data_IF_478341021002
#
_entry.id   IF_478341021002
#
_cell.length_a   1.000
_cell.length_b   1.000
_cell.length_c   1.000
_cell.angle_alpha   90.00
_cell.angle_beta   90.00
_cell.angle_gamma   90.00
#
_symmetry.space_group_name_H-M   'P 1'
#
loop_
_entity.id
_entity.type
_entity.pdbx_description
1 polymer ?
#
# COMPACT_ATOMS: atom_id res chain seq x y z
N UNK A 1 0.61 -20.92 -16.17
CA UNK A 1 -1.15 -21.18 -15.21
C UNK A 1 -1.72 -21.06 -16.66
N UNK A 2 -2.34 -19.81 -17.06
CA UNK A 2 -3.34 -19.69 -18.03
C UNK A 2 -2.77 -20.44 -19.51
N UNK A 3 -1.99 -20.10 -19.74
CA UNK A 3 -1.04 -21.06 -21.21
C UNK A 3 -0.97 -22.68 -20.75
N UNK A 4 -0.98 -22.91 -19.80
CA UNK A 4 -0.84 -24.32 -19.28
C UNK A 4 -1.95 -25.09 -19.23
N UNK A 5 -3.37 -24.47 -18.79
CA UNK A 5 -4.69 -24.50 -18.45
C UNK A 5 -5.51 -24.69 -20.40
N UNK A 6 -4.43 -24.38 -21.30
CA UNK A 6 -4.93 -24.47 -22.99
C UNK A 6 -5.77 -23.10 -23.17
N UNK A 7 -5.77 -21.57 -22.17
CA UNK A 7 -6.59 -20.71 -22.43
C UNK A 7 -6.11 -20.04 -23.13
N UNK A 8 -7.07 -19.27 -24.41
CA UNK A 8 -6.47 -18.71 -25.34
C UNK A 8 -5.83 -17.06 -25.02
N UNK A 9 -4.76 -16.83 -25.94
CA UNK A 9 -4.09 -15.49 -25.48
C UNK A 9 -5.02 -14.28 -25.49
N UNK A 10 -5.61 -13.56 -24.10
CA UNK A 10 -6.12 -12.04 -24.41
C UNK A 10 -7.82 -12.94 -23.76
N UNK A 11 -8.38 -14.08 -23.29
CA UNK A 11 -9.40 -14.31 -23.02
C UNK A 11 -9.17 -13.96 -21.12
N UNK A 12 -8.26 -14.21 -20.80
CA UNK A 12 -8.32 -13.56 -19.26
C UNK A 12 -7.77 -12.34 -19.18
N UNK A 13 -8.82 -11.51 -18.72
CA UNK A 13 -8.58 -10.12 -18.29
C UNK A 13 -7.93 -10.09 -17.49
N UNK A 14 -8.04 -10.56 -16.33
CA UNK A 14 -8.23 -10.20 -14.89
C UNK A 14 -7.51 -11.42 -14.28
N UNK A 15 -6.43 -11.56 -13.07
CA UNK A 15 -6.16 -12.97 -12.14
C UNK A 15 -7.44 -13.52 -11.46
N UNK A 16 -8.78 -12.27 -11.29
CA UNK A 16 -9.90 -13.29 -10.43
C UNK A 16 -10.43 -14.30 -12.27
N UNK A 17 -10.64 -13.42 -13.15
CA UNK A 17 -10.90 -14.32 -14.48
C UNK A 17 -10.04 -15.58 -14.64
N UNK A 18 -8.70 -15.99 -14.27
CA UNK A 18 -7.96 -16.60 -14.55
C UNK A 18 -8.29 -17.83 -13.53
N UNK A 19 -8.44 -17.49 -12.03
CA UNK A 19 -8.96 -18.51 -11.16
C UNK A 19 -10.15 -18.68 -11.33
N UNK A 20 -10.88 -17.75 -11.68
CA UNK A 20 -12.12 -18.48 -11.85
C UNK A 20 -12.45 -19.54 -12.95
N UNK A 21 -11.66 -19.48 -13.92
CA UNK A 21 -11.80 -20.36 -15.13
C UNK A 21 -11.17 -22.07 -14.50
N UNK A 22 -9.78 -21.65 -14.14
CA UNK A 22 -9.09 -22.67 -13.11
C UNK A 22 -9.64 -23.83 -12.44
N UNK A 23 -10.89 -22.91 -11.51
CA UNK A 23 -12.00 -23.74 -10.76
C UNK A 23 -13.08 -24.24 -11.69
N UNK A 24 -13.75 -23.34 -12.98
CA UNK A 24 -14.62 -24.39 -13.56
C UNK A 24 -13.69 -25.22 -14.07
N UNK A 25 -13.04 -25.61 -14.60
CA UNK A 25 -11.98 -27.00 -15.76
C UNK A 25 -11.61 -27.60 -14.72
N UNK A 26 -11.46 -27.62 -13.34
CA UNK A 26 -11.37 -28.62 -12.23
C UNK A 26 -12.51 -29.33 -11.78
N UNK A 27 -13.46 -28.20 -11.71
CA UNK A 27 -15.18 -28.97 -11.47
C UNK A 27 -15.34 -29.80 -12.52
N UNK A 28 -15.31 -29.37 -13.98
CA UNK A 28 -15.42 -30.32 -14.81
C UNK A 28 -14.87 -31.40 -14.88
N UNK A 29 -13.56 -31.86 -14.75
CA UNK A 29 -12.61 -32.85 -14.32
C UNK A 29 -13.19 -34.02 -13.42
N UNK A 30 -14.12 -33.78 -12.69
CA UNK A 30 -14.68 -34.66 -11.36
C UNK A 30 -16.52 -34.49 -11.98
N UNK A 31 -17.09 -35.56 -13.35
CA UNK A 31 -18.21 -35.19 -13.32
C UNK A 31 -19.17 -36.60 -12.86
N UNK A 32 -18.55 -36.92 -12.18
CA UNK A 32 -18.95 -38.28 -10.89
C UNK A 32 -19.59 -37.60 -10.01
N UNK A 33 -18.96 -36.58 -9.18
CA UNK A 33 -19.51 -35.79 -8.26
C UNK A 33 -20.62 -34.71 -8.30
N UNK A 34 -21.32 -34.70 -7.08
CA UNK A 34 -22.15 -33.71 -6.63
C UNK A 34 -21.66 -32.34 -6.96
N UNK A 35 -22.42 -31.37 -7.48
CA UNK A 35 -21.52 -29.76 -7.85
C UNK A 35 -20.83 -29.45 -6.22
N UNK A 36 -21.55 -29.81 -5.57
CA UNK A 36 -20.88 -29.51 -4.22
C UNK A 36 -19.80 -29.65 -4.12
N UNK A 37 -20.02 -30.97 -4.23
CA UNK A 37 -18.75 -31.59 -3.96
C UNK A 37 -17.58 -31.51 -4.86
N UNK A 38 -17.50 -31.16 -6.13
CA UNK A 38 -16.67 -31.10 -7.18
C UNK A 38 -16.49 -29.65 -6.77
N UNK A 39 -17.03 -28.76 -6.41
CA UNK A 39 -16.57 -27.36 -6.36
C UNK A 39 -15.25 -27.18 -4.99
N UNK A 40 -15.71 -28.35 -3.70
CA UNK A 40 -15.09 -28.40 -2.82
C UNK A 40 -13.24 -29.16 -3.39
N UNK A 41 -13.77 -30.12 -3.99
CA UNK A 41 -12.39 -30.76 -4.74
C UNK A 41 -11.64 -29.59 -6.10
N UNK A 42 -12.19 -28.68 -6.23
CA UNK A 42 -11.75 -27.97 -7.02
C UNK A 42 -10.89 -26.82 -6.28
N UNK A 43 -11.37 -26.46 -5.51
CA UNK A 43 -10.97 -25.48 -4.42
C UNK A 43 -9.46 -26.26 -3.63
N UNK A 44 -9.98 -27.40 -3.34
CA UNK A 44 -8.87 -27.94 -2.33
C UNK A 44 -7.29 -28.24 -3.78
N UNK A 45 -8.00 -28.36 -4.99
CA UNK A 45 -6.86 -28.60 -5.87
C UNK A 45 -6.22 -27.56 -6.69
N UNK A 46 -7.04 -26.36 -7.03
CA UNK A 46 -6.92 -24.81 -7.67
C UNK A 46 -5.87 -24.45 -6.36
N UNK A 47 -6.78 -24.03 -5.28
CA UNK A 47 -5.95 -23.10 -4.83
C UNK A 47 -4.69 -22.87 -4.22
N UNK A 48 -3.92 -24.29 -3.81
CA UNK A 48 -2.71 -24.54 -3.41
C UNK A 48 -1.69 -23.90 -4.47
N UNK A 49 -2.07 -24.11 -5.84
CA UNK A 49 -1.25 -23.47 -6.84
C UNK A 49 -1.10 -22.33 -7.36
N UNK A 50 -1.92 -21.76 -6.57
CA UNK A 50 -2.37 -19.87 -6.93
C UNK A 50 -0.44 -19.39 -5.67
N UNK A 51 -0.27 -18.89 -6.14
CA UNK A 51 1.11 -17.73 -5.69
C UNK A 51 0.62 -16.41 -5.46
N UNK A 52 0.29 -15.40 -4.66
CA UNK A 52 0.25 -14.11 -4.58
C UNK A 52 -0.49 -13.97 -3.17
N UNK A 53 -1.00 -12.86 -3.41
CA UNK A 53 -1.99 -12.11 -2.36
C UNK A 53 -3.37 -12.71 -2.93
N UNK A 54 -4.14 -12.50 -2.01
CA UNK A 54 -6.11 -12.80 -2.43
C UNK A 54 -7.09 -12.95 -1.13
N UNK A 55 -7.98 -12.43 -1.00
CA UNK A 55 -8.82 -12.71 -0.24
C UNK A 55 -10.27 -12.90 -1.23
N UNK A 56 -10.47 -13.62 -1.49
CA UNK A 56 -11.84 -13.96 -3.02
C UNK A 56 -12.77 -14.13 -1.37
N UNK A 57 -14.20 -14.09 -2.63
CA UNK A 57 -15.55 -14.54 -2.21
C UNK A 57 -16.47 -15.02 -3.30
N UNK A 58 -16.66 -16.28 -3.09
CA UNK A 58 -16.97 -17.07 -4.46
C UNK A 58 -18.46 -16.88 -3.52
N UNK A 59 -19.43 -17.54 -4.85
CA UNK A 59 -21.01 -17.50 -4.24
C UNK A 59 -21.10 -18.53 -5.67
N UNK A 60 -22.26 -19.65 -5.04
CA UNK A 60 -22.33 -20.71 -6.15
C UNK A 60 -24.53 -20.66 -5.23
N UNK A 61 -25.24 -21.14 -6.32
CA UNK A 61 -26.70 -21.62 -6.04
C UNK A 61 -27.17 -21.57 -4.49
N UNK A 62 -25.99 -22.11 -3.46
CA UNK A 62 -26.46 -22.74 -2.36
C UNK A 62 -25.32 -22.57 -1.27
N UNK A 63 -24.40 -21.67 -1.21
CA UNK A 63 -22.89 -21.40 -0.80
C UNK A 63 -22.30 -19.95 -1.17
N UNK A 64 -22.25 -19.50 -0.01
CA UNK A 64 -20.99 -18.33 -0.09
C UNK A 64 -19.37 -18.55 0.26
N UNK A 65 -18.74 -18.56 -0.20
CA UNK A 65 -17.33 -19.31 -0.15
C UNK A 65 -16.45 -18.03 0.19
N UNK A 66 -15.50 -17.87 1.11
CA UNK A 66 -14.86 -17.13 1.70
C UNK A 66 -13.34 -17.38 1.38
N UNK A 67 -12.50 -17.38 0.73
CA UNK A 67 -11.23 -18.17 0.88
C UNK A 67 -9.96 -16.86 0.89
N UNK A 68 -8.87 -16.95 2.16
CA UNK A 68 -7.81 -15.87 2.17
C UNK A 68 -6.48 -17.14 1.93
N UNK A 69 -5.40 -16.54 1.17
CA UNK A 69 -4.51 -16.82 0.63
C UNK A 69 -3.49 -17.19 1.99
N UNK A 70 -2.73 -18.44 2.07
CA UNK A 70 -1.58 -18.71 2.94
C UNK A 70 -1.07 -18.18 3.89
N UNK A 71 -0.77 -16.92 3.05
CA UNK A 71 0.15 -15.82 3.59
C UNK A 71 -0.82 -14.98 4.54
N UNK A 72 -2.20 -14.42 4.53
CA UNK A 72 -3.02 -13.85 4.67
C UNK A 72 -2.73 -12.60 4.39
N UNK A 73 -2.03 -11.80 3.25
CA UNK A 73 -1.48 -10.67 3.09
C UNK A 73 -2.88 -9.86 2.98
N UNK A 74 -3.85 -9.90 2.65
CA UNK A 74 -4.91 -8.77 2.26
C UNK A 74 -6.26 -9.61 3.72
N UNK A 75 -6.60 -8.65 4.35
CA UNK A 75 -7.88 -8.77 5.41
C UNK A 75 -9.45 -9.31 4.89
N UNK A 76 -9.65 -10.63 5.65
CA UNK A 76 -11.19 -10.93 5.27
C UNK A 76 -11.58 -11.11 6.56
N UNK A 77 -12.72 -10.77 6.52
CA UNK A 77 -13.55 -11.26 7.83
C UNK A 77 -15.25 -11.56 7.95
N UNK A 78 -15.22 -12.28 8.71
CA UNK A 78 -16.57 -13.29 8.98
C UNK A 78 -17.35 -12.25 10.11
N UNK A 79 -18.00 -11.54 9.52
CA UNK A 79 -19.69 -11.17 10.24
C UNK A 79 -20.90 -12.09 10.49
N UNK A 80 -21.54 -11.53 11.24
CA UNK A 80 -22.85 -12.42 11.36
C UNK A 80 -24.17 -11.36 11.87
N UNK A 81 -24.89 -11.34 11.08
CA UNK A 81 -25.95 -10.35 11.39
C UNK A 81 -27.48 -11.24 11.47
N UNK A 82 -28.21 -10.83 11.85
CA UNK A 82 -29.90 -11.43 11.58
C UNK A 82 -30.03 -12.09 10.69
N UNK A 83 -30.16 -13.84 10.99
CA UNK A 83 -30.51 -14.93 10.11
C UNK A 83 -29.35 -15.26 8.93
N UNK A 84 -28.15 -14.24 9.03
CA UNK A 84 -27.15 -14.82 8.36
C UNK A 84 -25.54 -14.61 8.51
N UNK A 85 -25.38 -14.78 7.42
CA UNK A 85 -23.32 -14.48 7.54
C UNK A 85 -22.90 -13.42 6.99
N UNK A 86 -22.12 -12.92 7.18
CA UNK A 86 -21.62 -11.61 6.08
C UNK A 86 -19.46 -11.78 5.88
N UNK A 87 -19.40 -12.32 4.71
CA UNK A 87 -18.13 -11.65 4.57
C UNK A 87 -17.70 -10.69 4.01
N UNK A 88 -16.72 -9.60 4.60
CA UNK A 88 -15.79 -8.42 4.28
C UNK A 88 -14.17 -8.75 4.38
N UNK A 89 -13.73 -7.34 3.35
CA UNK A 89 -12.67 -7.43 3.24
C UNK A 89 -12.45 -6.40 4.85
N UNK A 90 -12.89 -5.52 5.42
CA UNK A 90 -12.92 -4.84 6.50
C UNK A 90 -14.25 -4.69 7.07
N UNK A 91 -14.14 -4.64 8.59
CA UNK A 91 -14.51 -4.53 9.64
C UNK A 91 -15.66 -3.28 9.96
N UNK A 92 -15.61 -2.26 9.09
CA UNK A 92 -16.84 -1.25 8.75
C UNK A 92 -17.61 -1.78 8.13
N UNK A 93 -17.61 -2.56 7.12
CA UNK A 93 -18.94 -3.05 6.11
C UNK A 93 -19.41 -3.83 6.84
N UNK A 94 -18.99 -4.45 7.48
CA UNK A 94 -19.97 -4.93 8.70
C UNK A 94 -21.33 -4.47 10.07
N UNK A 95 -20.68 -3.25 10.35
CA UNK A 95 -20.63 -2.39 10.93
C UNK A 95 -21.82 -1.75 10.34
N UNK A 96 -21.61 -1.36 9.20
CA UNK A 96 -23.11 -0.38 8.17
C UNK A 96 -23.83 -1.19 8.06
N UNK A 97 -24.10 -2.11 8.48
CA UNK A 97 -25.44 -3.04 7.90
C UNK A 97 -25.81 -4.44 9.09
N UNK A 98 -24.96 -3.66 10.46
CA UNK A 98 -25.75 -3.93 12.12
C UNK A 98 -25.32 -5.53 12.00
N UNK A 99 -24.23 -5.89 11.21
CA UNK A 99 -23.42 -7.11 11.42
C UNK A 99 -22.43 -6.75 12.76
N UNK A 100 -22.27 -8.08 13.48
CA UNK A 100 -21.13 -8.15 14.46
C UNK A 100 -20.54 -8.87 13.96
N UNK A 101 -18.87 -8.15 14.02
CA UNK A 101 -17.75 -8.89 13.97
C UNK A 101 -17.34 -10.59 14.45
N UNK A 102 -16.96 -11.49 13.89
CA UNK A 102 -17.07 -13.02 14.56
C UNK A 102 -15.63 -12.93 14.52
N UNK A 103 -14.79 -13.22 13.54
CA UNK A 103 -13.61 -12.79 13.81
C UNK A 103 -12.93 -13.10 12.01
N UNK A 104 -11.47 -12.23 12.08
CA UNK A 104 -10.85 -12.45 10.72
C UNK A 104 -10.85 -14.06 10.95
N UNK A 105 -10.59 -14.13 9.29
CA UNK A 105 -10.55 -15.40 8.40
C UNK A 105 -8.88 -16.13 8.80
N UNK A 106 -8.70 -16.97 9.20
CA UNK A 106 -7.10 -16.96 9.15
C UNK A 106 -6.41 -17.38 7.67
N UNK A 107 -4.79 -17.16 7.96
CA UNK A 107 -4.46 -17.00 6.35
C UNK A 107 -4.37 -18.83 6.01
N UNK A 108 -4.94 -19.00 5.04
CA UNK A 108 -4.72 -20.15 3.90
C UNK A 108 -6.48 -21.23 4.52
N UNK A 109 -7.03 -20.08 5.51
CA UNK A 109 -8.64 -20.81 5.61
C UNK A 109 -9.98 -20.27 4.24
N UNK A 110 -10.57 -21.39 4.16
CA UNK A 110 -11.19 -21.28 3.42
C UNK A 110 -12.72 -21.58 4.08
N UNK A 111 -13.37 -20.67 4.39
CA UNK A 111 -14.87 -20.66 5.00
C UNK A 111 -16.26 -20.69 4.04
N UNK A 112 -17.12 -21.31 4.07
CA UNK A 112 -17.86 -21.55 3.47
C UNK A 112 -19.20 -21.59 4.00
N UNK A 113 -20.14 -21.24 3.69
CA UNK A 113 -21.53 -20.61 4.45
C UNK A 113 -22.72 -20.94 3.23
N UNK A 114 -23.54 -21.73 4.27
CA UNK A 114 -24.82 -22.48 3.58
C UNK A 114 -25.87 -22.72 4.29
N UNK A 115 -26.89 -23.11 3.99
CA UNK A 115 -28.11 -23.19 4.91
C UNK A 115 -28.36 -23.66 6.19
N UNK A 116 -26.66 -24.37 6.49
CA UNK A 116 -26.70 -25.23 7.89
C UNK A 116 -25.97 -24.33 8.80
N UNK A 117 -25.24 -23.55 8.12
CA UNK A 117 -24.46 -22.14 9.08
C UNK A 117 -22.87 -21.87 8.09
N UNK A 118 -21.93 -21.87 9.02
CA UNK A 118 -20.35 -21.85 7.98
C UNK A 118 -19.73 -23.15 9.17
N UNK A 119 -18.57 -23.33 7.90
CA UNK A 119 -17.55 -24.33 8.74
C UNK A 119 -16.01 -24.04 7.64
N UNK A 120 -14.54 -24.49 8.45
CA UNK A 120 -13.93 -24.32 8.24
C UNK A 120 -13.33 -25.54 6.97
N UNK A 121 -12.48 -25.21 6.07
CA UNK A 121 -11.66 -26.26 4.95
C UNK A 121 -9.91 -25.04 4.66
N UNK A 122 -9.14 -25.95 5.07
CA UNK A 122 -7.92 -26.04 5.23
C UNK A 122 -7.27 -26.69 3.81
N UNK A 123 -7.33 -26.44 2.69
CA UNK A 123 -6.60 -27.02 1.55
C UNK A 123 -5.19 -26.56 1.06
N UNK A 124 -4.82 -25.89 2.13
CA UNK A 124 -3.01 -25.54 1.88
C UNK A 124 -2.82 -26.19 3.20
N UNK A 125 -1.51 -27.27 2.19
CA UNK A 125 -0.35 -27.77 3.59
C UNK A 125 0.60 -26.59 4.22
N UNK A 126 0.47 -27.10 5.85
CA UNK A 126 0.58 -26.61 6.87
C UNK A 126 2.04 -25.82 6.56
N UNK A 127 3.23 -25.96 6.01
CA UNK A 127 4.13 -25.92 5.75
C UNK A 127 4.19 -24.57 4.80
N UNK A 128 3.38 -24.18 3.82
CA UNK A 128 3.07 -23.05 3.24
C UNK A 128 2.36 -22.16 3.91
N UNK A 129 1.95 -22.29 4.90
CA UNK A 129 1.16 -21.49 5.90
C UNK A 129 1.83 -20.39 6.56
N UNK A 130 2.56 -19.04 5.79
CA UNK A 130 3.21 -18.19 6.88
C UNK A 130 2.31 -17.02 6.86
N UNK A 131 1.85 -16.52 8.46
CA UNK A 131 1.21 -15.34 8.03
C UNK A 131 1.90 -13.71 7.72
N UNK A 132 1.57 -13.11 6.94
CA UNK A 132 2.23 -11.73 6.01
C UNK A 132 1.05 -11.09 6.05
N UNK A 133 0.05 -10.44 6.87
CA UNK A 133 -0.45 -9.79 6.88
C UNK A 133 0.22 -7.93 6.33
N UNK A 134 -0.61 -7.80 5.16
CA UNK A 134 0.59 -6.19 4.67
C UNK A 134 0.15 -5.34 5.45
N UNK A 135 1.55 -4.66 5.95
CA UNK A 135 1.89 -4.09 6.83
C UNK A 135 1.48 -2.43 6.89
N UNK A 136 1.36 -2.16 5.44
CA UNK A 136 0.64 -0.78 4.57
C UNK A 136 -0.98 -0.73 4.60
N UNK A 137 -1.36 -1.76 4.97
CA UNK A 137 -3.29 -2.03 5.39
C UNK A 137 -3.22 -0.55 7.11
N UNK A 138 -2.29 -0.91 7.97
CA UNK A 138 -1.98 -0.21 8.87
C UNK A 138 -1.86 1.12 8.85
N UNK A 139 -0.77 1.65 7.98
CA UNK A 139 -0.20 3.01 7.84
C UNK A 139 -1.29 3.48 6.83
N UNK A 140 -1.95 3.29 5.54
CA UNK A 140 -2.64 4.06 4.61
C UNK A 140 -4.06 3.26 4.45
N UNK A 141 -4.18 1.90 4.02
CA UNK A 141 -5.09 1.40 3.32
C UNK A 141 -6.15 0.82 3.83
N UNK A 142 -6.27 -0.09 5.15
CA UNK A 142 -7.41 0.45 5.40
C UNK A 142 -7.76 1.23 6.21
N UNK A 143 -9.31 1.66 6.70
CA UNK A 143 -10.33 2.57 7.03
C UNK A 143 -9.53 2.35 8.70
N UNK A 144 -9.92 3.95 9.17
CA UNK A 144 -8.96 4.07 10.76
C UNK A 144 -9.61 3.47 11.74
N UNK A 145 -11.52 2.71 11.07
CA UNK A 145 -12.24 2.34 11.88
C UNK A 145 -12.41 0.82 11.97
N UNK A 146 -11.03 0.26 11.12
CA UNK A 146 -11.49 -1.52 11.03
C UNK A 146 -10.25 -1.97 11.70
N UNK A 147 -10.64 -2.71 12.27
CA UNK A 147 -9.60 -3.87 12.95
C UNK A 147 -8.69 -5.02 12.26
N UNK A 148 -7.96 -5.32 12.40
CA UNK A 148 -6.77 -5.89 11.68
C UNK A 148 -5.92 -6.38 13.36
N UNK A 149 -5.87 -7.95 13.36
CA UNK A 149 -4.89 -8.52 14.29
C UNK A 149 -5.69 -8.21 15.90
N UNK A 150 -6.91 -8.30 15.40
CA UNK A 150 -7.36 -7.28 17.22
C UNK A 150 -7.16 -6.47 17.28
N UNK A 151 -6.42 -5.49 16.47
CA UNK A 151 -6.41 -4.31 17.33
C UNK A 151 -6.62 -3.06 15.97
N UNK A 152 -6.96 -1.88 17.02
CA UNK A 152 -7.57 -0.56 16.22
C UNK A 152 -6.73 0.34 14.99
N UNK A 153 -6.89 0.58 14.02
CA UNK A 153 -6.09 0.78 12.94
C UNK A 153 -5.67 2.19 13.64
N UNK A 154 -7.38 2.91 13.56
CA UNK A 154 -7.01 4.61 14.24
C UNK A 154 -5.70 4.30 15.44
N UNK A 155 -5.63 3.37 16.36
CA UNK A 155 -5.13 3.50 17.65
C UNK A 155 -3.54 3.23 17.08
N UNK A 156 -3.39 2.51 16.30
CA UNK A 156 -2.24 2.42 15.43
C UNK A 156 -1.34 3.28 14.93
N UNK A 157 -2.46 4.10 14.43
CA UNK A 157 -1.52 5.63 13.62
C UNK A 157 -1.26 6.39 14.56
N UNK A 158 -2.44 7.17 15.97
CA UNK A 158 -1.85 7.76 16.53
C UNK A 158 -0.72 7.16 17.52
N UNK A 159 -0.16 5.63 17.59
CA UNK A 159 1.02 4.99 18.56
C UNK A 159 2.25 6.06 17.28
N UNK A 160 1.79 5.39 16.18
CA UNK A 160 3.08 5.57 14.91
C UNK A 160 3.57 7.11 15.26
N UNK A 161 2.41 8.28 15.52
CA UNK A 161 2.81 9.64 15.64
C UNK A 161 3.55 9.87 17.26
N UNK A 162 2.83 9.27 17.66
CA UNK A 162 3.49 9.15 19.26
C UNK A 162 5.30 8.88 19.27
N UNK A 163 6.05 7.64 18.39
CA UNK A 163 6.74 7.05 18.39
C UNK A 163 7.58 8.04 17.74
N UNK A 164 6.90 9.02 16.76
CA UNK A 164 7.71 9.63 15.62
C UNK A 164 8.14 10.76 16.47
N UNK A 165 7.48 11.51 17.45
CA UNK A 165 7.89 12.42 18.34
C UNK A 165 9.19 12.31 18.91
N UNK A 166 9.02 11.26 19.88
CA UNK A 166 9.97 10.73 20.44
C UNK A 166 11.19 10.35 19.37
N UNK A 167 11.27 9.87 18.03
CA UNK A 167 12.49 9.23 17.42
C UNK A 167 13.04 11.08 16.76
N UNK A 168 11.62 11.54 16.46
CA UNK A 168 12.56 12.85 15.98
C UNK A 168 11.90 14.29 16.14
N UNK A 169 11.94 14.64 17.39
CA UNK A 169 11.33 15.75 17.71
C UNK A 169 12.02 17.06 17.13
N UNK A 170 11.48 18.32 17.30
CA UNK A 170 12.21 19.68 16.68
C UNK A 170 11.24 20.83 17.74
N UNK A 171 11.51 21.94 17.57
CA UNK A 171 11.31 22.95 18.15
C UNK A 171 10.35 23.57 16.76
N UNK A 172 8.97 23.65 16.87
CA UNK A 172 7.79 23.99 16.38
C UNK A 172 6.38 24.62 16.81
N UNK A 173 5.55 25.06 16.05
CA UNK A 173 4.77 26.16 16.67
C UNK A 173 3.11 25.33 16.39
N UNK A 174 3.03 24.58 15.56
CA UNK A 174 1.64 23.68 15.19
C UNK A 174 2.25 22.62 14.96
N UNK A 175 1.67 21.24 14.75
CA UNK A 175 1.16 20.38 14.55
C UNK A 175 0.18 20.12 13.41
N UNK A 176 0.29 19.52 12.23
CA UNK A 176 -0.92 19.25 11.57
C UNK A 176 -0.49 18.06 10.78
N UNK A 177 -1.34 17.66 10.43
CA UNK A 177 -1.81 16.20 9.58
C UNK A 177 -1.95 16.92 7.98
N UNK A 178 -1.43 15.77 7.38
CA UNK A 178 -1.90 15.29 5.59
C UNK A 178 -3.38 15.37 5.87
N UNK A 179 -4.38 15.65 5.34
CA UNK A 179 -5.87 15.17 5.42
C UNK A 179 -6.15 13.81 4.20
N UNK A 180 -6.55 13.29 4.39
CA UNK A 180 -7.02 12.62 5.75
C UNK A 180 -5.97 11.43 6.52
N UNK A 181 -5.34 10.69 5.91
CA UNK A 181 -4.86 9.96 6.49
C UNK A 181 -3.77 10.15 7.70
N UNK A 182 -3.05 11.06 7.36
CA UNK A 182 -2.02 11.97 7.78
C UNK A 182 -2.46 12.22 9.35
N UNK A 183 -3.44 12.27 9.67
CA UNK A 183 -4.61 13.08 10.75
C UNK A 183 -4.39 12.34 12.36
N UNK A 184 -4.68 10.84 12.14
CA UNK A 184 -4.67 10.41 13.72
C UNK A 184 -3.06 10.51 13.84
N UNK A 185 -2.03 9.76 13.17
CA UNK A 185 -0.46 10.40 13.23
C UNK A 185 0.08 11.90 14.08
N UNK A 186 -0.76 13.03 13.27
CA UNK A 186 -0.52 13.90 13.56
C UNK A 186 -0.72 14.57 14.85
N UNK A 187 -2.05 13.64 15.13
CA UNK A 187 -2.68 13.77 16.89
C UNK A 187 -1.82 13.06 17.49
N UNK A 188 -1.03 11.78 17.32
CA UNK A 188 -0.23 11.33 17.72
C UNK A 188 1.14 11.93 18.39
N UNK A 189 1.54 12.69 16.88
CA UNK A 189 2.91 13.12 17.52
C UNK A 189 2.31 14.18 18.19
N UNK A 190 1.57 15.33 17.91
CA UNK A 190 1.19 16.51 18.74
C UNK A 190 1.23 16.20 20.43
N UNK A 191 0.64 14.91 20.28
CA UNK A 191 0.51 14.90 22.12
C UNK A 191 1.69 14.01 22.49
N UNK A 192 2.58 13.66 21.99
CA UNK A 192 4.16 13.25 22.42
C UNK A 192 4.94 14.47 22.25
N UNK A 193 4.62 15.31 21.46
CA UNK A 193 5.83 16.36 21.77
C UNK A 193 5.45 17.25 22.38
N UNK A 194 4.63 17.90 22.72
CA UNK A 194 3.75 18.59 23.32
C UNK A 194 3.18 20.11 22.68
N UNK A 195 3.26 19.72 21.53
CA UNK A 195 3.29 21.09 20.55
C UNK A 195 1.55 20.66 20.12
N UNK A 196 0.94 21.94 19.82
CA UNK A 196 -0.41 22.28 19.79
C UNK A 196 -0.99 21.64 18.29
N UNK A 197 -2.09 20.99 18.62
CA UNK A 197 -2.37 20.14 17.17
C UNK A 197 -3.17 21.04 16.58
N UNK A 198 -3.22 21.66 14.79
CA UNK A 198 -4.50 22.47 14.36
C UNK A 198 -4.43 22.18 12.83
N UNK A 199 -5.08 22.50 12.61
CA UNK A 199 -5.71 22.24 10.81
C UNK A 199 -5.00 23.25 10.01
N UNK A 200 -4.23 22.94 9.26
CA UNK A 200 -3.22 23.45 8.40
C UNK A 200 -3.93 23.89 6.73
N UNK A 201 -4.70 22.68 7.02
CA UNK A 201 -5.28 22.25 5.58
C UNK A 201 -7.23 21.50 5.28
N UNK A 202 -7.47 21.92 4.44
CA UNK A 202 -8.46 21.57 4.37
C UNK A 202 -8.88 21.03 3.02
N UNK A 203 -9.35 19.18 3.14
CA UNK A 203 -9.58 18.37 1.89
C UNK A 203 -10.89 19.15 0.96
N UNK A 204 -10.72 19.35 0.24
CA UNK A 204 -11.78 19.77 -0.73
C UNK A 204 -12.26 18.02 -1.41
N UNK A 205 -13.59 18.14 -0.92
CA UNK A 205 -14.55 16.92 -0.58
C UNK A 205 -14.90 16.41 -2.26
N UNK A 206 -15.51 17.59 -2.87
CA UNK A 206 -16.72 17.54 -4.00
C UNK A 206 -15.23 17.67 -5.20
N UNK A 207 -14.20 16.93 -5.11
CA UNK A 207 -13.43 17.07 -6.74
C UNK A 207 -13.85 16.25 -7.65
N UNK A 208 -14.11 16.30 -8.69
CA UNK A 208 -14.48 15.36 -9.86
C UNK A 208 -13.04 14.58 -10.27
N UNK A 209 -13.12 13.62 -11.36
CA UNK A 209 -11.99 13.56 -11.93
C UNK A 209 -11.77 14.77 -12.68
N UNK A 210 -10.36 15.07 -12.93
CA UNK A 210 -9.84 16.08 -13.81
C UNK A 210 -9.85 15.60 -15.15
N UNK A 211 -10.64 15.98 -16.00
CA UNK A 211 -11.42 15.69 -17.20
C UNK A 211 -9.53 16.07 -18.06
N UNK A 212 -9.03 15.21 -18.46
CA UNK A 212 -7.66 16.15 -19.19
C UNK A 212 -7.13 17.52 -19.15
N UNK A 213 -6.10 16.85 -18.42
CA UNK A 213 -5.08 18.08 -17.93
C UNK A 213 -3.89 18.39 -18.85
N UNK A 214 -3.86 19.06 -19.95
CA UNK A 214 -3.37 19.20 -21.32
C UNK A 214 -1.52 19.28 -21.01
N UNK A 215 -1.34 19.94 -20.00
CA UNK A 215 0.22 20.23 -19.41
C UNK A 215 0.26 19.96 -17.92
N UNK A 216 1.74 20.03 -17.90
CA UNK A 216 2.39 19.33 -16.46
C UNK A 216 1.98 20.78 -15.20
N UNK A 217 2.14 21.78 -15.85
CA UNK A 217 1.86 22.77 -14.97
C UNK A 217 -0.01 23.28 -14.51
N UNK A 218 -0.69 22.33 -15.39
CA UNK A 218 -2.31 22.26 -14.94
C UNK A 218 -1.92 21.28 -14.06
N UNK A 219 -1.38 19.74 -13.99
CA UNK A 219 -1.43 18.93 -13.52
C UNK A 219 -0.42 19.41 -12.07
N UNK A 220 0.13 20.08 -11.63
CA UNK A 220 0.35 20.47 -10.63
C UNK A 220 -0.34 21.44 -9.82
N UNK A 221 -1.19 22.58 -10.63
CA UNK A 221 -2.22 23.07 -9.99
C UNK A 221 -3.35 22.27 -9.71
N UNK A 222 -3.59 20.39 -9.97
CA UNK A 222 -4.70 19.74 -9.58
C UNK A 222 -4.22 19.63 -8.26
N UNK A 223 -3.47 19.88 -7.28
CA UNK A 223 -2.56 19.40 -5.76
C UNK A 223 -3.62 20.77 -5.29
N UNK A 224 -3.53 22.23 -5.42
CA UNK A 224 -4.70 23.07 -5.33
C UNK A 224 -5.57 22.57 -5.17
N UNK A 225 -6.34 21.93 -6.42
CA UNK A 225 -7.45 21.74 -6.65
C UNK A 225 -7.63 20.67 -5.25
N UNK A 226 -7.15 19.98 -4.60
CA UNK A 226 -7.18 18.67 -3.61
C UNK A 226 -7.25 19.40 -2.33
N UNK A 227 -6.22 20.36 -1.95
CA UNK A 227 -5.82 21.07 -0.53
C UNK A 227 -5.90 22.30 -0.92
N UNK A 228 -6.68 22.84 0.46
CA UNK A 228 -6.64 24.05 0.78
C UNK A 228 -5.55 24.74 1.38
N UNK A 229 -4.98 25.75 2.13
CA UNK A 229 -4.32 25.90 3.24
C UNK A 229 -5.40 26.75 3.87
N UNK A 230 -5.12 26.68 5.61
CA UNK A 230 -5.46 27.86 6.06
C UNK A 230 -4.86 28.78 6.90
N UNK A 231 -4.72 30.34 6.04
CA UNK A 231 -3.28 31.31 6.10
C UNK A 231 -3.34 31.35 7.51
N UNK A 232 -4.37 31.49 8.22
CA UNK A 232 -4.82 31.98 9.83
C UNK A 232 -4.07 31.49 10.44
N UNK A 233 -4.06 29.63 10.42
CA UNK A 233 -3.48 28.93 10.78
C UNK A 233 -2.03 28.57 10.54
N UNK A 234 -1.27 29.15 9.25
CA UNK A 234 -0.22 28.49 8.69
C UNK A 234 0.92 30.33 8.98
N UNK A 235 0.25 31.39 8.70
CA UNK A 235 1.03 32.73 8.66
C UNK A 235 2.24 33.10 9.85
N UNK A 236 3.40 32.89 9.31
CA UNK A 236 4.51 32.89 10.48
C UNK A 236 4.81 32.08 11.31
N UNK A 237 4.12 30.73 11.09
CA UNK A 237 4.16 29.05 11.85
C UNK A 237 5.28 28.78 11.54
N UNK A 238 6.15 27.85 12.52
CA UNK A 238 7.19 26.50 12.23
C UNK A 238 6.23 25.43 11.93
N UNK A 239 6.52 25.03 11.42
CA UNK A 239 5.13 23.57 11.09
C UNK A 239 5.70 22.35 11.33
N UNK A 240 5.23 21.34 11.89
CA UNK A 240 5.32 19.77 11.86
C UNK A 240 4.25 19.38 10.80
N UNK A 241 4.54 18.98 9.87
CA UNK A 241 3.38 18.32 8.95
C UNK A 241 3.42 16.72 8.62
N UNK A 242 2.57 16.18 9.12
CA UNK A 242 2.82 14.57 9.85
C UNK A 242 1.95 13.89 8.30
N UNK A 243 2.34 13.10 7.63
CA UNK A 243 1.72 12.83 6.22
C UNK A 243 2.08 10.85 6.60
N UNK A 244 1.06 9.86 6.15
CA UNK A 244 1.53 8.65 6.29
C UNK A 244 2.88 7.90 5.13
N UNK A 245 3.01 8.59 4.36
CA UNK A 245 3.81 7.89 3.23
C UNK A 245 4.30 9.00 2.21
N UNK A 246 5.56 8.74 1.61
CA UNK A 246 5.75 9.27 0.10
C UNK A 246 5.98 8.21 -0.67
N UNK A 247 5.69 8.45 -2.02
CA UNK A 247 5.91 7.03 -2.96
C UNK A 247 6.77 7.56 -3.94
N UNK A 248 5.73 8.78 -4.78
CA UNK A 248 6.37 9.48 -5.60
C UNK A 248 7.39 11.01 -5.14
N UNK A 249 6.90 11.67 -4.28
CA UNK A 249 7.05 12.75 -3.71
C UNK A 249 6.33 14.01 -4.63
N UNK A 250 5.54 14.12 -5.61
CA UNK A 250 5.60 14.67 -6.66
C UNK A 250 4.21 16.03 -5.82
N UNK A 251 3.15 15.35 -5.14
CA UNK A 251 2.05 15.86 -4.13
C UNK A 251 2.47 16.69 -2.87
N UNK A 252 3.34 15.33 -2.20
CA UNK A 252 4.10 16.32 -0.69
C UNK A 252 4.89 17.49 -1.47
N UNK A 253 5.85 17.57 -2.71
CA UNK A 253 6.60 19.01 -3.19
C UNK A 253 5.62 20.00 -3.04
N UNK A 254 4.74 19.40 -3.80
CA UNK A 254 3.75 21.18 -4.31
C UNK A 254 2.97 21.50 -3.18
N UNK A 255 2.48 20.52 -2.08
CA UNK A 255 1.77 20.89 -0.86
C UNK A 255 2.70 21.65 0.05
N UNK A 256 4.09 21.44 0.15
CA UNK A 256 5.02 22.13 0.74
C UNK A 256 5.31 23.43 0.74
N UNK A 257 5.24 24.08 -0.77
CA UNK A 257 5.14 25.09 -1.43
C UNK A 257 3.96 25.79 -1.40
N UNK A 258 2.66 25.23 -1.41
CA UNK A 258 1.61 25.86 -1.11
C UNK A 258 1.74 26.25 0.69
N UNK A 259 1.91 25.53 1.86
CA UNK A 259 2.26 25.92 3.13
C UNK A 259 3.58 27.17 2.88
N UNK A 260 4.48 27.27 2.10
CA UNK A 260 5.14 28.50 2.13
C UNK A 260 4.58 29.41 1.79
N UNK A 261 3.75 29.47 0.66
CA UNK A 261 3.07 30.17 -0.26
C UNK A 261 2.13 31.17 0.37
N UNK A 262 1.41 30.19 2.23
CA UNK A 262 0.66 30.40 3.03
C UNK A 262 1.20 31.03 4.12
N UNK A 263 2.70 31.41 4.40
CA UNK A 263 3.78 32.52 4.78
C UNK A 263 4.14 31.39 6.22
N UNK A 264 4.58 29.92 5.89
CA UNK A 264 5.00 29.28 7.07
C UNK A 264 6.93 29.73 6.97
N UNK A 265 7.05 29.92 8.28
CA UNK A 265 8.44 30.15 8.10
C UNK A 265 9.49 28.76 7.92
N UNK A 266 9.02 27.69 9.26
CA UNK A 266 9.66 26.31 8.87
C UNK A 266 8.87 25.34 8.51
N UNK A 267 8.78 24.01 7.50
CA UNK A 267 8.08 22.93 7.26
C UNK A 267 8.88 21.43 7.56
N UNK A 268 8.75 21.11 8.92
CA UNK A 268 9.70 20.08 9.15
C UNK A 268 8.64 18.86 8.67
N UNK A 269 8.89 18.17 7.49
CA UNK A 269 7.84 16.60 7.47
C UNK A 269 8.45 15.72 8.46
N UNK A 270 7.26 14.95 8.89
CA UNK A 270 6.74 13.83 9.76
C UNK A 270 6.58 12.43 8.80
N UNK A 271 6.69 11.55 8.11
CA UNK A 271 6.14 10.69 7.84
C UNK A 271 6.21 8.87 8.56
N UNK A 272 4.69 8.71 8.59
CA UNK A 272 4.59 7.90 9.56
C UNK A 272 4.95 5.98 9.59
N UNK A 273 5.47 6.42 8.23
CA UNK A 273 6.07 4.84 7.47
C UNK A 273 7.65 4.83 7.44
N UNK A 274 8.21 3.64 7.20
CA UNK A 274 9.75 3.59 6.95
C UNK A 274 9.74 4.28 5.32
N UNK A 275 10.57 4.54 4.32
CA UNK A 275 10.72 5.06 3.16
C UNK A 275 10.20 3.63 2.22
N UNK A 276 8.94 3.91 1.16
CA UNK A 276 8.62 3.35 0.51
C UNK A 276 9.44 2.80 -0.40
N UNK A 277 10.26 1.92 -0.86
CA UNK A 277 11.50 1.74 -1.81
C UNK A 277 11.19 0.73 -2.91
N UNK A 278 10.31 -0.36 -2.40
CA UNK A 278 9.71 -1.27 -3.69
C UNK A 278 8.60 -1.36 -4.39
N UNK A 279 8.24 -1.77 -5.45
CA UNK A 279 7.29 -1.86 -5.98
C UNK A 279 6.04 -3.09 -4.91
N UNK A 280 4.64 -3.02 -5.05
CA UNK A 280 4.09 -4.11 -4.06
C UNK A 280 3.77 -5.32 -5.40
N UNK A 281 3.45 -6.39 -5.14
CA UNK A 281 2.90 -7.48 -6.38
C UNK A 281 2.19 -7.89 -5.85
N UNK A 282 1.41 -7.54 -4.39
CA UNK A 282 0.35 -8.41 -3.47
C UNK A 282 -0.82 -7.33 -3.66
N UNK A 283 -1.22 -7.01 -4.84
CA UNK A 283 -2.51 -5.98 -5.01
C UNK A 283 -2.43 -4.30 -4.70
N UNK A 284 -1.62 -3.72 -4.64
CA UNK A 284 -1.13 -1.86 -4.12
C UNK A 284 -0.64 -1.32 -5.65
N UNK A 285 -1.20 -0.92 -6.33
CA UNK A 285 -0.76 -0.13 -7.65
C UNK A 285 0.18 1.08 -6.92
N UNK A 286 1.09 0.92 -6.87
CA UNK A 286 2.34 1.43 -6.48
C UNK A 286 3.39 2.33 -7.79
N UNK A 287 3.07 1.76 -8.67
CA UNK A 287 3.79 2.15 -10.05
C UNK A 287 5.33 1.08 -10.03
N UNK A 288 5.94 1.48 -10.84
CA UNK A 288 7.38 1.23 -11.25
C UNK A 288 8.61 1.38 -9.86
N UNK A 289 9.61 0.49 -9.30
CA UNK A 289 10.72 1.06 -8.67
C UNK A 289 11.11 2.20 -9.09
N UNK A 290 11.67 2.74 -10.48
CA UNK A 290 11.97 3.64 -11.28
C UNK A 290 11.53 5.26 -10.64
N UNK A 291 9.75 4.66 -10.55
CA UNK A 291 9.06 5.75 -10.30
C UNK A 291 8.95 6.32 -8.93
N UNK A 292 9.28 5.48 -7.59
CA UNK A 292 9.54 6.10 -6.45
C UNK A 292 10.81 6.69 -6.03
N UNK A 293 10.27 7.54 -5.17
CA UNK A 293 11.19 8.23 -4.81
C UNK A 293 12.57 7.86 -3.64
N UNK A 294 11.96 7.17 -2.88
CA UNK A 294 12.63 6.67 -2.10
C UNK A 294 13.73 5.34 -2.70
N UNK A 295 13.21 5.02 -3.14
CA UNK A 295 14.30 3.39 -4.54
C UNK A 295 15.60 4.31 -5.00
N UNK A 296 15.20 5.80 -5.19
CA UNK A 296 16.31 6.81 -6.00
C UNK A 296 17.18 7.40 -4.91
N UNK A 297 16.78 8.32 -4.28
CA UNK A 297 17.26 8.60 -3.68
C UNK A 297 17.38 8.71 -1.88
N UNK A 298 18.30 9.29 -1.31
CA UNK A 298 18.45 8.97 0.18
C UNK A 298 17.51 10.13 1.14
N UNK A 299 17.53 10.28 2.16
CA UNK A 299 16.38 10.84 3.05
C UNK A 299 16.89 12.05 3.02
N UNK A 300 18.24 12.61 2.91
CA UNK A 300 18.45 13.52 2.79
C UNK A 300 18.38 14.99 0.98
N UNK A 301 18.59 13.58 0.50
CA UNK A 301 18.10 14.49 -0.90
C UNK A 301 16.49 14.50 -1.08
N UNK A 302 15.79 13.82 -0.48
CA UNK A 302 14.56 13.70 -0.62
C UNK A 302 14.08 14.91 0.18
N UNK A 303 14.95 15.27 1.02
CA UNK A 303 14.40 16.83 2.53
C UNK A 303 14.39 17.89 1.11
N UNK A 304 15.62 17.74 0.40
CA UNK A 304 16.43 18.72 -0.59
C UNK A 304 15.09 19.31 -1.81
N UNK A 305 14.88 17.76 -2.34
CA UNK A 305 13.76 17.88 -3.28
C UNK A 305 12.77 18.38 -2.87
N UNK A 306 12.13 18.28 -1.53
CA UNK A 306 10.39 18.27 -0.93
C UNK A 306 10.34 19.78 -0.65
N UNK A 307 12.17 20.44 -0.54
CA UNK A 307 12.00 21.79 -0.15
C UNK A 307 11.75 22.32 1.44
N UNK A 308 11.97 21.00 2.30
CA UNK A 308 11.45 20.83 3.84
C UNK A 308 12.58 21.57 4.37
N UNK A 309 12.31 21.94 5.85
CA UNK A 309 13.47 22.04 6.78
C UNK A 309 14.18 20.94 7.51
N UNK A 310 13.17 19.77 7.81
CA UNK A 310 13.78 18.98 7.93
C UNK A 310 12.49 17.59 7.67
N UNK A 311 13.00 16.29 7.47
CA UNK A 311 12.38 14.95 7.17
C UNK A 311 12.86 13.75 7.88
N UNK A 312 12.08 13.54 8.50
CA UNK A 312 12.39 12.12 9.08
C UNK A 312 10.67 10.80 8.83
N UNK A 313 11.55 9.74 8.69
CA UNK A 313 10.53 8.43 8.78
C UNK A 313 10.28 7.46 9.65
N UNK A 314 9.08 7.35 10.20
CA UNK A 314 9.28 6.42 11.54
C UNK A 314 10.32 5.16 11.04
N UNK A 315 10.71 4.56 12.18
CA UNK A 315 11.71 3.26 11.58
C UNK A 315 10.80 1.84 11.43
N UNK A 316 11.27 1.62 11.12
CA UNK A 316 10.10 -0.05 10.87
C UNK A 316 10.14 -0.98 12.16
N UNK A 317 11.08 -0.64 13.13
CA UNK A 317 11.07 -1.66 14.18
C UNK A 317 9.42 -0.52 15.51
N UNK A 318 9.34 1.03 14.74
CA UNK A 318 8.45 1.31 15.50
C UNK A 318 7.38 1.74 15.03
N UNK A 319 7.33 1.44 13.92
CA UNK A 319 5.77 1.18 13.19
C UNK A 319 5.70 -0.23 13.36
N UNK A 320 6.35 -1.51 13.07
CA UNK A 320 5.96 -2.58 13.80
C UNK A 320 5.22 -2.21 15.71
N UNK A 321 6.32 -1.81 16.05
CA UNK A 321 5.99 -1.76 17.63
C UNK A 321 4.29 -1.20 17.52
N UNK A 322 4.16 -0.18 17.03
CA UNK A 322 2.90 0.69 16.59
C UNK A 322 1.69 -0.13 16.46
N UNK A 323 1.80 -0.46 15.56
CA UNK A 323 0.70 -1.90 15.46
C UNK A 323 -0.56 -2.65 16.74
N UNK A 324 0.71 -2.44 17.54
CA UNK A 324 -0.12 -3.30 18.94
C UNK A 324 -0.43 -4.75 18.97
N UNK A 325 0.23 -4.87 17.40
CA UNK A 325 0.45 -6.86 17.50
C UNK A 325 2.24 -7.08 16.83
N UNK A 326 2.74 -6.78 17.71
CA UNK A 326 4.09 -7.43 17.94
C UNK A 326 4.33 -8.70 18.05
N UNK A 327 5.24 -9.35 17.37
CA UNK A 327 4.68 -10.86 16.83
C UNK A 327 4.12 -11.41 15.77
N UNK A 328 3.23 -10.57 15.81
CA UNK A 328 2.66 -11.10 14.24
C UNK A 328 3.14 -11.51 13.04
N UNK A 329 3.19 -11.45 11.94
CA UNK A 329 3.27 -11.89 10.74
C UNK A 329 3.59 -10.76 10.36
N UNK A 330 4.19 -10.08 9.46
CA UNK A 330 3.63 -8.66 8.72
C UNK A 330 4.65 -8.85 7.12
N UNK A 331 3.98 -8.72 6.14
CA UNK A 331 4.36 -7.96 4.81
C UNK A 331 4.95 -6.68 4.74
N UNK A 332 6.36 -6.28 4.90
CA UNK A 332 7.13 -5.15 5.17
C UNK A 332 7.54 -4.97 3.21
N UNK A 333 6.81 -5.74 2.68
CA UNK A 333 8.74 -6.15 1.36
C UNK A 333 8.59 -4.54 0.57
N UNK A 334 7.79 -3.76 0.56
CA UNK A 334 7.43 -2.66 -0.07
C UNK A 334 8.46 -1.90 0.30
N UNK A 335 9.34 -1.86 1.95
CA UNK A 335 9.84 -0.74 2.68
C UNK A 335 11.27 -1.64 2.76
N UNK A 336 11.23 -3.08 2.63
CA UNK A 336 12.65 -3.87 2.62
C UNK A 336 13.18 -4.56 1.77
N UNK A 337 12.32 -4.94 0.66
CA UNK A 337 12.30 -5.77 -0.89
C UNK A 337 13.02 -7.37 -0.23
N UNK A 338 12.23 -7.61 0.68
CA UNK A 338 12.01 -8.84 1.04
C UNK A 338 10.64 -9.59 0.91
N UNK A 339 10.84 -9.91 0.01
CA UNK A 339 8.82 -10.79 -0.40
C UNK A 339 9.05 -12.00 -0.08
N UNK A 340 8.00 -12.25 0.48
CA UNK A 340 7.61 -13.70 1.21
C UNK A 340 7.29 -15.03 -0.02
N UNK A 341 6.79 -14.07 -0.90
CA UNK A 341 6.85 -15.28 -2.45
C UNK A 341 8.11 -14.30 -3.17
N UNK A 342 8.54 -15.27 -4.38
CA UNK A 342 9.42 -15.42 -5.31
C UNK A 342 8.69 -14.44 -6.18
N UNK A 343 8.95 -13.29 -6.69
CA UNK A 343 8.95 -12.16 -8.20
C UNK A 343 9.32 -12.66 -9.26
N UNK A 344 8.20 -13.46 -10.00
CA UNK A 344 9.16 -13.68 -11.63
C UNK A 344 9.41 -12.18 -12.05
N UNK A 345 11.24 -12.30 -12.73
CA UNK A 345 11.54 -11.32 -13.56
C UNK A 345 10.65 -10.37 -14.54
N UNK A 346 10.08 -11.14 -15.03
CA UNK A 346 9.00 -11.23 -16.16
C UNK A 346 7.92 -10.12 -16.14
N UNK A 347 7.76 -10.24 -14.57
CA UNK A 347 6.33 -9.63 -13.84
C UNK A 347 6.04 -8.09 -14.04
N UNK A 348 4.94 -8.05 -15.03
CA UNK A 348 4.52 -6.63 -15.71
C UNK A 348 3.28 -6.43 -14.80
N UNK A 349 2.70 -5.46 -14.45
CA UNK A 349 1.16 -5.26 -14.46
C UNK A 349 -0.09 -5.29 -15.52
N UNK A 350 1.10 -5.02 -16.74
CA UNK A 350 -0.04 -5.60 -18.09
C UNK A 350 0.50 -6.98 -18.49
N UNK A 351 0.92 -7.67 -17.64
CA UNK A 351 0.56 -9.02 -17.98
C UNK A 351 -0.63 -10.32 -18.49
N UNK A 352 -1.46 -9.40 -17.85
CA UNK A 352 -3.20 -9.83 -18.27
C UNK A 352 -3.70 -9.05 -19.14
N UNK A 353 -2.92 -7.97 -19.33
CA UNK A 353 -3.68 -7.01 -20.17
C UNK A 353 -2.73 -7.09 -21.68
N UNK A 354 -4.09 -7.68 -22.93
CA UNK A 354 -3.17 -7.70 -23.88
C UNK A 354 -2.05 -7.02 -24.23
N UNK A 355 -0.99 -7.36 -24.89
CA UNK A 355 0.02 -6.51 -24.98
C UNK A 355 -0.28 -5.62 -26.84
N UNK A 356 -0.32 -4.05 -26.35
CA UNK A 356 -0.09 -3.47 -27.57
C UNK A 356 1.54 -3.11 -27.29
N UNK A 357 2.29 -4.02 -27.65
CA UNK A 357 3.92 -3.54 -28.23
C UNK A 357 5.11 -3.63 -26.79
N UNK A 358 5.54 -4.49 -26.52
CA UNK A 358 7.08 -3.80 -25.64
C UNK A 358 7.70 -5.34 -25.99
N UNK A 359 8.88 -5.08 -26.48
CA UNK A 359 10.19 -5.81 -26.82
C UNK A 359 10.63 -6.93 -25.82
N UNK A 360 11.44 -8.06 -26.40
CA UNK A 360 11.96 -8.99 -26.01
C UNK A 360 13.19 -8.98 -24.45
N UNK A 361 13.21 -9.73 -23.56
CA UNK A 361 13.71 -8.89 -22.55
C UNK A 361 15.47 -9.43 -22.81
N UNK A 362 15.82 -8.62 -21.73
CA UNK A 362 17.51 -8.34 -21.15
C UNK A 362 17.71 -9.16 -20.09
N UNK A 363 19.03 -9.59 -20.43
CA UNK A 363 18.98 -10.98 -18.80
C UNK A 363 18.93 -10.24 -18.13
N UNK A 364 19.01 -11.63 -16.65
CA UNK A 364 18.97 -11.02 -15.05
C UNK A 364 20.05 -10.35 -14.64
N UNK A 365 19.60 -9.86 -13.63
CA UNK A 365 20.85 -9.37 -12.53
C UNK A 365 21.31 -10.45 -11.13
N UNK A 366 21.99 -11.04 -11.19
CA UNK A 366 22.33 -12.26 -10.25
C UNK A 366 22.14 -11.37 -8.70
N UNK A 367 21.52 -11.98 -8.26
CA UNK A 367 20.85 -11.30 -6.49
C UNK A 367 22.72 -11.85 -6.17
N UNK A 368 23.58 -10.99 -5.88
CA UNK A 368 24.44 -11.22 -4.69
C UNK A 368 24.34 -11.21 -3.17
N UNK A 369 24.19 -11.73 -2.45
CA UNK A 369 24.74 -11.67 -0.95
C UNK A 369 25.82 -11.45 -0.93
N UNK A 370 26.18 -10.20 0.31
CA UNK A 370 26.99 -10.00 0.79
C UNK A 370 27.98 -8.93 -0.66
N UNK A 371 27.65 -7.72 -0.54
CA UNK A 371 28.48 -6.90 -1.07
C UNK A 371 28.53 -5.64 -0.05
N UNK A 372 29.27 -5.18 0.78
CA UNK A 372 29.60 -3.93 1.27
C UNK A 372 29.98 -3.09 0.38
N UNK A 373 29.56 -1.00 0.36
CA UNK A 373 30.04 -0.38 -0.01
C UNK A 373 30.19 -0.11 -1.11
N UNK A 374 29.11 -0.16 -2.26
CA UNK A 374 29.95 0.61 -3.72
C UNK A 374 28.55 1.29 -3.62
N UNK A 375 29.61 2.71 -4.03
CA UNK A 375 28.59 3.37 -4.79
C UNK A 375 27.82 3.61 -5.78
N UNK A 376 26.21 4.33 -6.07
CA UNK A 376 25.10 3.96 -7.47
C UNK A 376 26.07 4.47 -8.50
N UNK A 377 25.89 4.02 -9.48
CA UNK A 377 26.72 4.86 -10.40
C UNK A 377 25.55 6.08 -10.63
N UNK A 378 26.11 7.33 -10.61
CA UNK A 378 25.92 8.50 -10.86
C UNK A 378 25.09 8.98 -12.29
N UNK A 379 24.86 8.36 -12.88
CA UNK A 379 24.40 9.39 -14.49
C UNK A 379 22.87 9.14 -14.67
N UNK A 380 22.23 7.88 -13.56
CA UNK A 380 20.94 7.94 -13.76
C UNK A 380 20.37 9.41 -13.04
N UNK A 381 20.96 9.87 -11.91
CA UNK A 381 20.42 10.92 -11.52
C UNK A 381 20.41 12.67 -12.64
N UNK A 382 21.80 12.45 -12.89
CA UNK A 382 22.13 13.91 -13.64
C UNK A 382 20.71 14.38 -14.67
N UNK A 383 19.70 13.29 -14.93
CA UNK A 383 18.73 13.36 -16.02
C UNK A 383 17.92 14.04 -15.51
N UNK A 384 17.46 14.16 -14.21
CA UNK A 384 16.12 14.39 -13.33
C UNK A 384 16.32 15.44 -12.73
N UNK A 385 17.71 16.41 -13.15
CA UNK A 385 17.97 17.64 -12.68
C UNK A 385 18.56 18.98 -13.44
N UNK A 386 18.54 18.75 -15.12
CA UNK A 386 18.47 19.71 -15.85
C UNK A 386 19.56 20.33 -15.95
N UNK A 387 21.23 19.99 -14.93
CA UNK A 387 21.71 20.41 -15.34
C UNK A 387 22.81 19.52 -16.69
N UNK A 388 23.13 20.38 -17.83
CA UNK A 388 23.82 19.88 -18.91
C UNK A 388 25.51 19.82 -17.98
N UNK A 389 26.00 18.96 -18.88
CA UNK A 389 27.56 19.40 -18.49
C UNK A 389 28.00 20.26 -18.84
N UNK A 390 29.10 20.73 -17.53
CA UNK A 390 29.37 22.47 -18.06
C UNK A 390 31.07 22.02 -19.40
N UNK A 391 31.09 21.87 -20.27
CA UNK A 391 31.55 22.52 -21.53
C UNK A 391 33.07 24.00 -20.61
N UNK A 392 33.60 23.48 -20.25
CA UNK A 392 35.09 24.39 -20.12
C UNK A 392 35.46 24.50 -21.43
N UNK A 393 34.87 25.37 -21.96
CA UNK A 393 35.88 26.22 -22.84
C UNK A 393 36.52 27.37 -22.88
N UNK A 394 37.64 27.53 -22.69
CA UNK A 394 38.61 28.29 -22.42
C UNK A 394 38.43 29.77 -23.25
N UNK A 395 38.40 30.93 -22.55
CA UNK A 395 38.54 32.29 -23.69
C UNK A 395 39.81 32.73 -22.97
N UNK A 396 40.59 32.63 -23.15
CA UNK A 396 41.97 33.66 -23.38
C UNK A 396 41.68 35.31 -23.76
N UNK A 397 42.00 36.22 -23.36
CA UNK A 397 41.68 37.62 -23.74
C UNK A 397 41.98 38.16 -25.20
N UNK A 398 41.09 39.28 -25.32
CA UNK A 398 41.55 40.15 -26.20
C UNK A 398 40.92 41.13 -26.30
#
# INVERSE_FOLDING_TARGET
>A
MAAEAGMLPGTVASDTDLMAELLVEEVAAHPDLGQTEAMDAALAAVLPRLKGAFSLVLADHERVIGVRDPNGFRPLCLGRVEGGWVLASESPALDVIGAHMVRELDPGEVVVIDGSGWRSMRPFDDEVVDPRLCLFEFVYFARPDSVLYGQSVHHARVRMGEMLAEQAPVEADLVMGVPESGIPAAEGYARGSGIPYGQGLVKNRYIGRTFIAPTQALRSAAVRMKLNPLRDNIEGQRLVVVDDSIVRGTTTRAMVRMLRDAGAIEVHMRVSSPPYRWPCFYGMDTGTRGELLAANLTVEEIREYLEVDSLSYLTLDNLLSSTGAVGAGFCDACLTGTYPIEIPANLTKAVLEGSGGGSAPERAMPLRADAAEEELPTVAAQRLFGRGPDDGATREPA
#
